data_IF_319174590230
#
_entry.id   IF_319174590230
#
_cell.length_a   1.000
_cell.length_b   1.000
_cell.length_c   1.000
_cell.angle_alpha   90.00
_cell.angle_beta   90.00
_cell.angle_gamma   90.00
#
_symmetry.space_group_name_H-M   'P 1'
#
loop_
_entity.id
_entity.type
_entity.pdbx_description
1 polymer ?
#
# COMPACT_ATOMS: atom_id res chain seq x y z
N UNK A 1 -9.41 -7.34 10.80
CA UNK A 1 -8.13 -6.40 11.55
C UNK A 1 -8.95 -5.62 12.79
N UNK A 2 -9.88 -4.76 12.31
CA UNK A 2 -10.26 -4.14 13.82
C UNK A 2 -10.97 -4.90 15.09
N UNK A 3 -10.95 -6.31 15.15
CA UNK A 3 -10.94 -7.12 16.01
C UNK A 3 -9.70 -7.16 16.99
N UNK A 4 -8.23 -7.56 16.16
CA UNK A 4 -6.84 -7.02 16.95
C UNK A 4 -7.00 -5.94 17.50
N UNK A 5 -7.71 -4.94 17.36
CA UNK A 5 -7.49 -3.53 18.12
C UNK A 5 -8.55 -3.54 19.59
N UNK A 6 -9.63 -4.52 19.23
CA UNK A 6 -10.29 -4.85 20.25
C UNK A 6 -9.88 -6.04 21.35
N UNK A 7 -9.09 -6.92 20.86
CA UNK A 7 -8.69 -8.09 21.61
C UNK A 7 -6.89 -7.95 21.58
N UNK A 8 -6.31 -7.96 22.77
CA UNK A 8 -4.65 -7.49 22.43
C UNK A 8 -4.18 -9.05 22.58
N UNK A 9 -4.41 -9.66 23.03
CA UNK A 9 -4.37 -10.97 22.56
C UNK A 9 -3.97 -11.55 20.95
N UNK A 10 -5.54 -11.08 20.40
CA UNK A 10 -5.45 -11.55 19.02
C UNK A 10 -4.19 -10.45 18.37
N UNK A 11 -4.08 -9.13 18.69
CA UNK A 11 -3.21 -8.39 18.45
C UNK A 11 -1.75 -8.68 18.27
N UNK A 12 -1.28 -8.74 19.52
CA UNK A 12 -0.12 -9.09 19.80
C UNK A 12 0.10 -10.71 18.73
N UNK A 13 -1.04 -11.77 18.87
CA UNK A 13 -0.36 -12.71 18.29
C UNK A 13 -0.23 -12.83 16.85
N UNK A 14 -0.91 -11.90 16.03
CA UNK A 14 -0.59 -11.52 14.75
C UNK A 14 0.42 -10.54 14.56
N UNK A 15 0.96 -9.79 15.19
CA UNK A 15 2.02 -8.88 15.42
C UNK A 15 3.37 -9.73 15.65
N UNK A 16 3.39 -10.79 16.21
CA UNK A 16 4.58 -11.66 16.18
C UNK A 16 4.84 -13.07 15.57
N UNK A 17 3.66 -13.64 15.33
CA UNK A 17 3.76 -14.73 14.90
C UNK A 17 3.22 -14.51 13.42
N UNK A 18 2.44 -13.59 12.73
CA UNK A 18 2.22 -13.70 11.73
C UNK A 18 3.30 -12.92 10.74
N UNK A 19 3.27 -13.48 9.31
CA UNK A 19 4.01 -12.51 8.41
C UNK A 19 3.15 -11.01 7.24
N UNK A 20 2.14 -11.03 8.13
CA UNK A 20 1.30 -9.97 7.52
C UNK A 20 1.88 -8.81 7.00
N UNK A 21 2.23 -7.91 7.92
CA UNK A 21 3.25 -7.22 7.07
C UNK A 21 4.25 -6.82 6.00
N UNK A 22 4.72 -8.08 6.49
CA UNK A 22 6.21 -8.18 4.98
C UNK A 22 5.41 -8.33 3.61
N UNK A 23 4.10 -9.42 4.09
CA UNK A 23 3.55 -10.29 2.76
C UNK A 23 3.08 -8.58 2.23
N UNK A 24 2.15 -7.95 2.86
CA UNK A 24 1.21 -6.58 2.29
C UNK A 24 2.04 -5.78 1.73
N UNK A 25 3.50 -5.74 2.35
CA UNK A 25 4.53 -4.17 1.53
C UNK A 25 5.11 -4.71 0.54
N UNK A 26 5.25 -6.65 0.43
CA UNK A 26 6.07 -7.28 -1.02
C UNK A 26 5.02 -7.02 -1.75
N UNK A 27 3.66 -7.33 -1.41
CA UNK A 27 2.51 -7.27 -2.21
C UNK A 27 2.04 -5.76 -3.15
N UNK A 28 2.46 -5.07 -2.10
CA UNK A 28 2.50 -3.34 -2.98
C UNK A 28 3.30 -3.35 -3.65
N UNK A 29 4.77 -3.24 -3.61
CA UNK A 29 5.64 -3.56 -4.14
C UNK A 29 6.15 -4.13 -5.85
N UNK A 30 5.20 -4.95 -5.76
CA UNK A 30 4.86 -6.13 -6.86
C UNK A 30 3.98 -5.42 -7.53
N UNK A 31 2.71 -4.85 -7.28
CA UNK A 31 1.70 -4.16 -7.69
C UNK A 31 1.91 -2.56 -8.58
N UNK A 32 2.90 -2.02 -7.58
CA UNK A 32 3.84 -0.61 -8.17
C UNK A 32 4.64 -1.25 -9.17
N UNK A 33 5.72 -2.16 -9.07
CA UNK A 33 6.63 -2.77 -10.45
C UNK A 33 5.53 -3.02 -11.44
N UNK A 34 4.38 -2.92 -11.42
CA UNK A 34 3.51 -3.39 -12.73
C UNK A 34 2.87 -2.34 -13.36
N UNK A 35 2.91 -0.90 -12.56
CA UNK A 35 2.38 0.50 -13.16
C UNK A 35 3.18 0.71 -14.82
N UNK A 36 2.26 1.20 -14.89
CA UNK A 36 2.45 1.52 -16.81
C UNK A 36 3.74 2.43 -16.48
N UNK A 37 4.69 2.60 -17.12
CA UNK A 37 5.96 3.58 -17.17
C UNK A 37 5.15 4.81 -18.11
N UNK A 38 4.49 4.96 -18.61
CA UNK A 38 4.16 6.10 -19.24
C UNK A 38 2.36 5.73 -19.63
N UNK A 39 1.34 6.95 -19.60
CA UNK A 39 0.22 7.05 -19.43
C UNK A 39 0.31 8.04 -20.96
N UNK A 40 -0.54 7.06 -22.27
CA UNK A 40 -0.95 7.73 -23.20
C UNK A 40 -2.49 8.39 -23.60
N UNK A 41 -2.22 9.08 -22.62
CA UNK A 41 -3.83 10.04 -22.32
C UNK A 41 -4.05 11.14 -23.67
N UNK A 42 -4.35 11.43 -24.14
CA UNK A 42 -4.76 12.42 -25.48
C UNK A 42 -5.36 13.79 -25.22
N UNK A 43 -6.08 13.66 -23.86
CA UNK A 43 -6.69 15.13 -23.59
C UNK A 43 -5.74 15.99 -22.95
N UNK A 44 -6.40 17.49 -23.79
CA UNK A 44 -5.80 18.62 -23.36
C UNK A 44 -5.23 18.83 -21.89
N UNK A 45 -6.55 18.67 -21.33
CA UNK A 45 -6.63 18.84 -20.06
C UNK A 45 -5.99 17.61 -19.02
N UNK A 46 -5.17 17.07 -19.37
CA UNK A 46 -4.55 15.93 -17.90
C UNK A 46 -3.45 16.19 -17.67
N UNK A 47 -3.41 16.64 -16.13
CA UNK A 47 -2.62 16.86 -15.35
C UNK A 47 -2.41 16.63 -13.96
N UNK A 48 -3.42 15.80 -14.17
CA UNK A 48 -3.45 14.76 -12.35
C UNK A 48 -4.20 13.19 -12.90
N UNK A 49 -3.78 12.33 -12.13
CA UNK A 49 -4.51 11.00 -12.34
C UNK A 49 -5.88 11.02 -11.40
N UNK A 50 -6.86 10.87 -11.85
CA UNK A 50 -8.18 11.16 -11.76
C UNK A 50 -8.61 9.79 -10.77
N UNK A 51 -10.27 9.68 -10.29
CA UNK A 51 -10.71 8.58 -9.92
C UNK A 51 -11.25 8.31 -11.29
N UNK A 52 -11.33 8.36 -12.34
CA UNK A 52 -11.90 7.52 -13.33
C UNK A 52 -10.34 6.74 -14.15
N UNK A 53 -9.03 7.58 -13.96
CA UNK A 53 -8.02 6.94 -14.27
C UNK A 53 -7.90 5.75 -13.44
N UNK A 54 -8.06 5.48 -12.25
CA UNK A 54 -8.22 4.71 -11.37
C UNK A 54 -9.07 3.50 -11.85
N UNK A 55 -10.40 4.07 -12.69
CA UNK A 55 -11.10 3.27 -12.58
C UNK A 55 -10.87 2.43 -14.03
N UNK A 56 -10.58 2.87 -15.12
CA UNK A 56 -10.17 2.72 -16.25
C UNK A 56 -8.54 2.00 -16.52
N UNK A 57 -7.79 2.22 -15.68
CA UNK A 57 -6.41 1.19 -15.82
C UNK A 57 -6.43 0.83 -15.03
N UNK A 58 -6.15 -0.65 -15.12
CA UNK A 58 -6.44 -2.04 -14.59
C UNK A 58 -5.48 -2.00 -13.44
N UNK A 59 -4.52 -2.34 -13.97
CA UNK A 59 -2.89 -1.98 -12.89
C UNK A 59 -3.16 -0.64 -11.64
N UNK A 60 -3.40 -0.07 -12.07
CA UNK A 60 -3.77 1.59 -11.18
C UNK A 60 -4.75 1.32 -10.33
N UNK A 61 -6.01 0.39 -10.59
CA UNK A 61 -6.87 -0.12 -9.79
C UNK A 61 -6.53 -1.14 -8.75
N UNK A 62 -5.45 -1.70 -9.03
CA UNK A 62 -4.75 -3.00 -8.03
C UNK A 62 -3.86 -2.18 -6.89
N UNK A 63 -3.15 -1.81 -7.47
CA UNK A 63 -1.73 -0.80 -7.19
C UNK A 63 -2.85 0.03 -5.90
N UNK A 64 -3.95 0.88 -6.59
CA UNK A 64 -4.62 1.87 -5.40
C UNK A 64 -5.80 1.25 -4.47
N UNK A 65 -6.16 -0.37 -4.67
CA UNK A 65 -6.78 -1.29 -4.08
C UNK A 65 -5.61 -1.60 -2.94
N UNK A 66 -4.58 -1.97 -3.05
CA UNK A 66 -3.94 -3.01 -2.25
C UNK A 66 -3.35 -1.64 -1.31
N UNK A 67 -2.70 0.25 -1.65
CA UNK A 67 -2.72 0.66 -1.31
C UNK A 67 -4.12 1.06 0.31
N UNK A 68 -4.98 1.01 -0.46
CA UNK A 68 -6.09 1.57 0.41
C UNK A 68 -6.39 0.00 1.72
N UNK A 69 -6.09 -0.74 1.46
CA UNK A 69 -5.93 -1.82 1.88
C UNK A 69 -5.05 -2.14 3.17
N UNK A 70 -3.84 -1.02 2.96
CA UNK A 70 -2.86 -0.83 3.47
C UNK A 70 -3.51 0.08 4.93
N UNK A 71 -3.58 1.30 4.13
CA UNK A 71 -4.23 2.60 4.88
C UNK A 71 -5.12 1.56 6.02
N UNK A 72 -6.09 1.25 5.60
CA UNK A 72 -7.45 1.05 6.38
C UNK A 72 -6.58 -0.19 7.17
N UNK A 73 -5.88 -0.91 7.32
CA UNK A 73 -5.28 -1.90 8.39
C UNK A 73 -4.26 -0.88 9.43
N UNK A 74 -3.66 0.05 8.64
CA UNK A 74 -3.40 1.22 9.94
C UNK A 74 -4.30 1.93 10.46
N UNK A 75 -5.26 1.85 9.97
CA UNK A 75 -6.10 2.74 10.91
C UNK A 75 -7.13 2.49 11.96
N UNK A 76 -6.84 0.65 11.69
CA UNK A 76 -8.13 -0.23 12.44
C UNK A 76 -7.43 -1.27 13.18
N UNK A 77 -5.80 -1.05 12.78
CA UNK A 77 -5.32 -2.63 13.39
C UNK A 77 -5.27 -2.38 14.89
N UNK A 78 -4.96 -3.46 15.87
CA UNK A 78 -3.88 -2.91 16.84
C UNK A 78 -2.75 -2.20 16.89
N UNK A 79 -2.02 -1.60 17.65
CA UNK A 79 -1.00 -0.75 17.58
C UNK A 79 0.42 -1.48 17.01
N UNK A 80 0.60 -2.63 17.33
CA UNK A 80 1.80 -2.90 17.32
C UNK A 80 1.37 -3.45 15.71
N UNK A 81 0.61 -3.92 15.35
CA UNK A 81 0.41 -4.08 14.15
C UNK A 81 0.53 -2.99 13.14
N UNK A 82 0.38 -1.51 13.43
CA UNK A 82 0.12 -0.34 12.86
C UNK A 82 1.68 -0.23 12.75
N UNK A 83 2.47 0.07 13.85
CA UNK A 83 3.85 0.16 14.01
C UNK A 83 4.68 -0.64 13.31
N UNK A 84 4.17 -1.68 13.45
CA UNK A 84 5.05 -2.41 12.44
C UNK A 84 4.96 -2.67 11.01
N UNK A 85 3.79 -2.42 10.45
CA UNK A 85 3.32 -2.03 9.03
C UNK A 85 3.99 -0.77 8.45
N UNK A 86 3.51 0.50 9.19
CA UNK A 86 4.23 1.81 8.72
C UNK A 86 6.05 1.49 8.65
N UNK A 87 6.90 0.73 9.67
CA UNK A 87 8.18 0.45 9.40
C UNK A 87 8.62 -0.17 8.55
N UNK A 88 7.41 -1.47 8.05
CA UNK A 88 8.21 -2.01 7.00
C UNK A 88 7.69 -1.23 5.56
N UNK A 89 6.82 -0.56 5.83
CA UNK A 89 6.28 0.54 4.42
C UNK A 89 7.58 1.31 4.00
N UNK A 90 7.92 2.00 5.31
CA UNK A 90 9.20 2.59 5.05
C UNK A 90 10.40 2.23 4.37
N UNK A 91 10.82 1.18 5.37
CA UNK A 91 12.04 0.44 4.63
C UNK A 91 11.74 -0.54 3.75
N UNK A 92 10.90 -0.77 2.94
CA UNK A 92 10.39 -2.03 2.13
C UNK A 92 10.20 -0.89 0.86
N UNK A 93 9.16 0.32 1.04
CA UNK A 93 8.29 0.45 -0.23
C UNK A 93 8.94 2.00 0.10
N UNK A 94 8.47 3.13 0.75
CA UNK A 94 8.80 4.18 0.70
C UNK A 94 10.49 4.90 0.55
N UNK A 95 11.54 4.31 0.90
CA UNK A 95 12.67 4.62 0.82
C UNK A 95 13.12 3.63 -0.35
N UNK A 96 13.16 2.81 -0.73
CA UNK A 96 13.75 1.93 -1.61
C UNK A 96 12.92 2.30 -3.11
N UNK A 97 11.74 2.08 -3.29
CA UNK A 97 10.73 2.05 -4.48
C UNK A 97 10.32 3.26 -4.78
N UNK A 98 9.66 4.20 -3.67
CA UNK A 98 9.02 5.47 -3.97
C UNK A 98 10.09 6.84 -4.29
N UNK A 99 11.21 6.62 -3.09
CA UNK A 99 12.29 7.61 -2.99
C UNK A 99 13.04 7.79 -4.42
N UNK A 100 13.82 6.68 -5.00
CA UNK A 100 14.40 6.67 -6.74
C UNK A 100 13.34 7.00 -7.69
N UNK A 101 12.41 6.90 -7.48
CA UNK A 101 11.27 6.94 -8.29
C UNK A 101 10.87 8.51 -8.36
N UNK A 102 10.78 9.30 -7.42
CA UNK A 102 10.85 11.21 -7.19
C UNK A 102 12.05 11.63 -7.51
N UNK A 103 12.90 11.10 -7.90
CA UNK A 103 14.22 11.57 -7.81
C UNK A 103 14.60 11.36 -9.26
N UNK A 104 14.10 10.97 -10.25
CA UNK A 104 13.83 10.90 -11.65
C UNK A 104 13.69 11.55 -12.35
#
# INVERSE_FOLDING_TARGET
MALSKKNANIGTYIAKYSSMCPLLVTGLGGLYSRLPSSLEISTIDWYRITPDDVTDIPELTLFMNSLEFCNAVIQVAHDEIRYQLLDFLYQGFIVPVLGPAILQ
#
